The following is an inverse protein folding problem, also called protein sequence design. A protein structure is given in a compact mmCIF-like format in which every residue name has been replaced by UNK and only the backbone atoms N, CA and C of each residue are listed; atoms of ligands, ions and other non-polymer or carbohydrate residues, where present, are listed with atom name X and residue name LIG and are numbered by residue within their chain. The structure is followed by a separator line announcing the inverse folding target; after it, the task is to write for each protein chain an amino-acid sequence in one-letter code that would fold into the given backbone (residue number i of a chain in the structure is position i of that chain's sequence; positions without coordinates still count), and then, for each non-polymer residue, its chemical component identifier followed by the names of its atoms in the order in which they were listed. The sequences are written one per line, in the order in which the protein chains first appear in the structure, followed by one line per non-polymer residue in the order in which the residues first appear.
data_IF_812680809267
#
_entry.id   IF_812680809267
#
_cell.length_a   1.000
_cell.length_b   1.000
_cell.length_c   1.000
_cell.angle_alpha   90.00
_cell.angle_beta   90.00
_cell.angle_gamma   90.00
#
_symmetry.space_group_name_H-M   'P 1'
#
loop_
_entity.id
_entity.type
_entity.pdbx_description
1 polymer ?
#
# COMPACT_ATOMS: atom_id res chain seq x y z
N UNK A 1 -11.12 -1.61 2.76
CA UNK A 1 -10.21 -0.88 3.66
C UNK A 1 -10.89 1.21 4.18
N UNK A 2 -10.16 1.64 5.55
CA UNK A 2 -10.89 2.93 5.13
C UNK A 2 -10.40 3.92 4.25
N UNK A 3 -9.76 3.75 3.16
CA UNK A 3 -9.26 4.63 2.71
C UNK A 3 -8.21 5.77 2.72
N UNK A 4 -7.47 4.93 3.61
CA UNK A 4 -6.22 6.28 4.38
C UNK A 4 -4.85 6.48 3.17
N UNK A 5 -4.90 7.32 3.17
CA UNK A 5 -3.52 7.93 2.74
C UNK A 5 -2.25 7.56 2.97
N UNK A 6 -1.57 6.87 2.37
CA UNK A 6 -0.21 5.67 2.47
C UNK A 6 0.19 6.21 2.17
N UNK A 7 1.56 6.23 2.26
CA UNK A 7 3.20 6.25 2.00
C UNK A 7 3.59 4.65 1.81
N UNK A 8 3.83 3.80 0.57
CA UNK A 8 4.65 3.10 0.68
C UNK A 8 5.86 3.03 -0.23
N UNK A 9 6.52 2.32 0.45
CA UNK A 9 8.45 2.05 0.46
C UNK A 9 8.90 0.74 -0.13
N UNK A 10 9.03 0.81 -1.08
CA UNK A 10 9.58 -0.74 -1.83
C UNK A 10 10.78 -1.01 -1.28
N UNK A 11 10.58 -2.78 -1.63
CA UNK A 11 12.34 -3.29 -1.52
C UNK A 11 13.10 -2.38 -2.18
N UNK A 12 12.71 -2.13 -3.56
CA UNK A 12 13.80 -1.69 -4.23
C UNK A 12 14.02 -0.02 -4.02
N UNK A 13 13.82 0.59 -2.29
CA UNK A 13 14.05 2.14 -2.37
C UNK A 13 12.99 3.04 -2.62
N UNK A 14 12.04 2.49 -3.68
CA UNK A 14 11.45 3.79 -4.38
C UNK A 14 9.62 3.89 -3.56
N UNK A 15 9.66 4.95 -3.26
CA UNK A 15 8.33 5.52 -2.85
C UNK A 15 7.26 6.25 -3.19
N UNK A 16 6.15 5.55 -2.83
CA UNK A 16 4.90 5.62 -3.80
C UNK A 16 3.67 6.58 -2.46
N UNK A 17 3.47 7.56 -2.90
CA UNK A 17 2.44 8.45 -1.99
C UNK A 17 1.00 8.15 -2.90
N UNK A 18 0.02 7.31 -2.06
CA UNK A 18 -1.44 6.71 -2.68
C UNK A 18 -2.49 6.25 -1.48
N UNK A 19 -3.71 6.44 -2.29
CA UNK A 19 -4.39 6.11 -0.99
C UNK A 19 -5.23 4.31 -1.36
N UNK A 20 -4.84 4.14 -0.17
CA UNK A 20 -5.34 2.76 -0.30
C UNK A 20 -6.76 1.85 0.08
N UNK A 21 -6.91 1.21 -1.73
CA UNK A 21 -8.16 1.30 -1.62
C UNK A 21 -8.74 -0.08 -0.56
N UNK A 22 -8.04 -1.08 -0.91
CA UNK A 22 -8.87 -2.69 -0.93
C UNK A 22 -7.58 -3.41 -1.16
N UNK A 23 -6.98 -5.21 -0.69
CA UNK A 23 -6.23 -6.13 -0.51
C UNK A 23 -7.14 -6.86 -1.62
N UNK A 24 -6.38 -7.89 -2.46
CA UNK A 24 -6.91 -8.95 -3.29
C UNK A 24 -5.84 -9.79 -4.00
N UNK A 25 -6.09 -11.11 -3.89
CA UNK A 25 -5.15 -11.72 -4.98
C UNK A 25 -4.91 -11.77 -6.21
N UNK A 26 -4.18 -11.22 -7.31
CA UNK A 26 -3.76 -11.25 -8.62
C UNK A 26 -4.40 -12.10 -9.36
N UNK A 27 -4.17 -12.68 -10.83
CA UNK A 27 -4.23 -13.87 -11.64
C UNK A 27 -3.24 -14.81 -11.34
N UNK A 28 -2.21 -13.95 -11.00
CA UNK A 28 -0.69 -14.96 -10.56
C UNK A 28 -0.77 -15.29 -8.80
N UNK A 29 -2.15 -14.76 -8.32
CA UNK A 29 -2.12 -15.36 -6.51
C UNK A 29 -1.16 -14.70 -6.17
N UNK A 30 -0.69 -13.85 -6.44
CA UNK A 30 -0.23 -12.63 -5.13
C UNK A 30 -0.80 -12.05 -4.69
N UNK A 31 -0.78 -11.60 -3.12
CA UNK A 31 -1.32 -10.53 -2.80
C UNK A 31 -0.66 -9.32 -3.24
N UNK A 32 -1.80 -8.34 -3.42
CA UNK A 32 -1.57 -7.33 -3.59
C UNK A 32 -2.54 -6.23 -3.28
N UNK A 33 -2.03 -4.95 -2.83
CA UNK A 33 -2.54 -4.07 -2.95
C UNK A 33 -3.47 -2.84 -3.95
N UNK A 34 -4.51 -3.03 -4.05
CA UNK A 34 -5.05 -1.73 -4.51
C UNK A 34 -5.06 -0.02 -4.25
N UNK A 35 -4.55 0.76 -5.00
CA UNK A 35 -3.78 2.03 -4.44
C UNK A 35 -4.47 2.91 -5.89
N UNK A 36 -4.81 4.25 -5.42
CA UNK A 36 -5.14 4.80 -6.09
C UNK A 36 -4.17 6.13 -6.28
N UNK A 37 -3.49 6.59 -7.38
CA UNK A 37 -2.45 7.43 -6.90
C UNK A 37 -2.61 8.47 -8.05
N UNK A 38 -2.89 9.68 -7.65
CA UNK A 38 -3.52 10.71 -8.12
C UNK A 38 -4.66 10.78 -9.06
N UNK A 39 -5.27 9.54 -8.80
CA UNK A 39 -6.64 9.40 -9.65
C UNK A 39 -6.40 8.41 -10.42
N UNK A 40 -5.71 7.80 -10.09
CA UNK A 40 -5.44 6.40 -11.42
C UNK A 40 -4.92 5.51 -10.59
N UNK A 41 -6.01 4.41 -10.74
CA UNK A 41 -6.38 2.94 -9.92
C UNK A 41 -4.70 2.27 -10.31
N UNK A 42 -4.18 1.33 -9.32
CA UNK A 42 -2.97 0.66 -9.27
C UNK A 42 -2.87 -0.64 -8.38
N UNK A 43 -2.18 -1.38 -8.95
CA UNK A 43 -1.98 -2.77 -8.11
C UNK A 43 -0.55 -2.70 -7.73
N UNK A 44 -0.35 -2.98 -6.37
CA UNK A 44 0.92 -2.65 -5.74
C UNK A 44 1.60 -4.73 -5.13
N UNK A 45 2.48 -5.55 -5.57
CA UNK A 45 2.52 -6.09 -5.18
C UNK A 45 3.00 -6.47 -3.54
N UNK A 46 2.13 -6.93 -1.77
CA UNK A 46 2.70 -6.87 -1.06
C UNK A 46 3.83 -7.12 -0.46
N UNK A 47 4.27 -8.36 -1.26
CA UNK A 47 6.07 -8.55 -1.04
C UNK A 47 6.98 -8.05 -1.90
N UNK A 48 6.57 -6.89 -2.46
CA UNK A 48 7.37 -5.82 -3.02
C UNK A 48 7.94 -4.74 -2.34
N UNK A 49 6.74 -4.03 -1.19
CA UNK A 49 6.79 -3.63 -0.23
C UNK A 49 7.25 -3.80 0.86
N UNK A 50 8.36 -2.70 1.26
CA UNK A 50 8.97 -2.81 2.32
C UNK A 50 8.51 -2.04 3.78
N UNK A 51 7.63 -1.05 3.79
CA UNK A 51 7.21 -0.62 4.60
C UNK A 51 5.72 0.46 4.00
N UNK A 52 4.48 0.07 4.75
CA UNK A 52 4.05 1.14 4.87
C UNK A 52 3.50 2.02 5.73
N UNK A 53 3.06 3.45 5.78
CA UNK A 53 2.91 4.31 6.45
C UNK A 53 1.53 5.06 6.10
N UNK A 54 0.43 5.29 7.35
CA UNK A 54 -0.28 5.73 7.08
C UNK A 54 -0.08 7.47 7.51
N UNK A 55 -0.08 8.54 6.53
CA UNK A 55 -0.43 10.00 6.62
C UNK A 55 -0.66 10.59 7.49
N UNK A 56 -2.02 10.10 8.13
CA UNK A 56 -2.91 10.66 9.48
C UNK A 56 -2.83 9.64 10.38
N UNK A 57 -3.35 10.43 11.86
CA UNK A 57 -3.47 9.79 12.48
C UNK A 57 -5.01 9.05 12.84
N UNK A 58 -4.63 7.64 12.80
CA UNK A 58 -5.81 6.53 12.78
C UNK A 58 -5.34 5.42 14.08
N UNK A 59 -6.88 5.43 14.56
CA UNK A 59 -6.71 3.99 15.76
C UNK A 59 -6.36 2.57 15.20
N UNK A 60 -5.98 2.42 14.36
CA UNK A 60 -5.52 0.99 13.53
C UNK A 60 -4.15 0.98 13.26
N UNK A 61 -3.50 1.61 13.16
CA UNK A 61 -1.76 1.65 13.04
C UNK A 61 -1.68 2.58 12.17
N UNK A 62 0.28 2.99 12.57
CA UNK A 62 0.75 4.10 12.40
C UNK A 62 2.02 3.97 11.20
N UNK A 63 2.34 2.77 11.20
CA UNK A 63 3.29 2.18 10.37
C UNK A 63 3.44 0.56 10.21
N UNK A 64 3.50 -0.70 9.38
CA UNK A 64 3.54 -1.37 8.97
C UNK A 64 5.06 -1.83 8.52
N UNK A 65 5.77 -2.92 8.67
CA UNK A 65 7.22 -3.16 7.95
C UNK A 65 7.07 -5.00 7.48
N UNK A 66 7.11 -5.08 6.53
CA UNK A 66 7.20 -6.36 5.66
C UNK A 66 8.81 -7.13 5.47
N UNK A 67 8.86 -7.81 5.95
CA UNK A 67 9.98 -8.42 5.38
C UNK A 67 10.56 -9.22 4.04
#
# INVERSE_FOLDING_TARGET
MYQYPIKLTMKTGEVIECTALDTHYNAAREECIKVNVGGTDSEVIIDKISKLEVGIENPHFKQVCFS
#
